data_IF_157922471954
#
_entry.id   IF_157922471954
#
_cell.length_a   1.000
_cell.length_b   1.000
_cell.length_c   1.000
_cell.angle_alpha   90.00
_cell.angle_beta   90.00
_cell.angle_gamma   90.00
#
_symmetry.space_group_name_H-M   'P 1'
#
loop_
_entity.id
_entity.type
_entity.pdbx_description
1 polymer ?
#
# COMPACT_ATOMS: atom_id res chain seq x y z
N UNK A 1 18.25 16.54 -0.01
CA UNK A 1 17.68 16.47 0.26
C UNK A 1 16.31 16.51 -0.12
N UNK A 2 16.25 16.25 -0.13
CA UNK A 2 15.45 15.53 -0.51
C UNK A 2 14.58 15.36 0.20
N UNK A 3 14.45 15.49 0.70
CA UNK A 3 13.38 15.00 1.49
C UNK A 3 12.39 15.33 0.24
N UNK A 4 12.29 15.57 -0.69
CA UNK A 4 10.85 15.90 -0.91
C UNK A 4 10.17 14.44 -1.46
N UNK A 5 10.73 13.38 -1.09
CA UNK A 5 9.64 12.84 -1.75
C UNK A 5 8.08 13.03 -1.77
N UNK A 6 7.34 12.39 -2.78
CA UNK A 6 5.87 12.60 -3.10
C UNK A 6 5.19 11.75 -1.68
N UNK A 7 4.17 12.40 -1.04
CA UNK A 7 3.97 11.43 -0.18
C UNK A 7 3.41 10.20 -0.44
N UNK A 8 2.81 10.05 -1.69
CA UNK A 8 2.29 8.74 -1.97
C UNK A 8 3.68 7.53 -2.46
N UNK A 9 5.21 8.39 -2.67
CA UNK A 9 6.14 7.24 -2.41
C UNK A 9 5.97 6.94 -1.22
N UNK A 10 6.41 7.57 -0.31
CA UNK A 10 6.45 7.07 0.80
C UNK A 10 5.33 6.37 1.85
N UNK A 11 4.23 6.37 0.88
CA UNK A 11 3.24 5.32 1.32
C UNK A 11 3.69 4.48 0.46
N UNK A 12 4.13 3.76 -0.46
CA UNK A 12 4.42 2.93 -1.04
C UNK A 12 5.68 2.00 -0.58
N UNK A 13 6.78 2.67 0.46
CA UNK A 13 8.02 2.64 0.35
C UNK A 13 7.54 1.84 1.81
N UNK A 14 6.31 1.96 2.84
CA UNK A 14 5.74 2.11 4.10
C UNK A 14 5.21 0.47 3.62
N UNK A 15 4.73 0.50 2.91
CA UNK A 15 3.69 -1.16 2.41
C UNK A 15 4.48 -1.96 2.08
N UNK A 16 5.59 -1.72 1.18
CA UNK A 16 6.66 -2.38 0.86
C UNK A 16 7.04 -2.71 2.06
N UNK A 17 7.28 -2.43 2.98
CA UNK A 17 8.68 -2.58 4.10
C UNK A 17 7.29 -3.61 4.71
N UNK A 18 6.12 -3.69 5.08
CA UNK A 18 5.58 -3.86 5.50
C UNK A 18 5.03 -5.44 5.36
N UNK A 19 5.00 -5.44 3.88
CA UNK A 19 5.19 -6.91 3.38
C UNK A 19 6.36 -7.25 3.72
N UNK A 20 7.73 -7.07 2.90
CA UNK A 20 8.68 -7.66 3.08
C UNK A 20 9.00 -7.86 4.56
N UNK A 21 8.40 -7.28 5.82
CA UNK A 21 8.87 -7.65 7.19
C UNK A 21 8.35 -8.73 7.76
N UNK A 22 6.98 -9.09 6.77
CA UNK A 22 6.27 -10.27 7.12
C UNK A 22 5.01 -9.59 8.01
N UNK A 23 4.57 -8.44 8.09
CA UNK A 23 4.01 -7.82 8.80
C UNK A 23 2.81 -7.81 8.32
N UNK A 24 2.50 -8.00 6.64
CA UNK A 24 1.26 -8.06 6.14
C UNK A 24 1.58 -9.08 5.30
N UNK A 25 1.06 -10.19 5.71
CA UNK A 25 1.65 -11.43 4.88
C UNK A 25 0.88 -11.48 3.47
N UNK A 26 0.85 -12.48 2.99
CA UNK A 26 0.40 -12.89 1.62
C UNK A 26 -1.66 -13.13 1.84
N UNK A 27 -2.40 -12.32 1.65
CA UNK A 27 -3.35 -12.53 1.65
C UNK A 27 -4.26 -11.36 2.49
N UNK A 28 -3.16 -10.35 3.25
CA UNK A 28 -3.90 -9.85 4.36
C UNK A 28 -4.52 -8.79 3.70
N UNK A 29 -5.71 -8.40 3.82
CA UNK A 29 -6.29 -7.19 3.13
C UNK A 29 -6.28 -6.18 4.26
N UNK A 30 -6.22 -4.93 2.87
CA UNK A 30 -5.51 -3.59 3.38
C UNK A 30 -6.88 -3.25 3.98
N UNK A 31 -6.59 -1.68 5.22
CA UNK A 31 -7.75 -1.08 5.73
C UNK A 31 -8.38 -0.69 4.35
N UNK A 32 -9.49 -0.12 4.39
CA UNK A 32 -10.24 0.64 3.43
C UNK A 32 -9.48 2.16 3.54
N UNK A 33 -9.96 2.46 2.21
CA UNK A 33 -9.06 4.09 1.74
C UNK A 33 -8.99 4.74 2.93
N UNK A 34 -10.74 5.35 3.37
CA UNK A 34 -10.73 6.38 4.67
C UNK A 34 -9.56 5.81 5.68
N UNK A 35 -9.81 4.95 6.23
CA UNK A 35 -8.69 4.60 7.00
C UNK A 35 -7.33 4.44 6.97
N UNK A 36 -6.90 4.11 6.05
CA UNK A 36 -5.60 4.22 5.19
C UNK A 36 -5.33 5.48 5.38
N UNK A 37 -6.11 6.65 4.66
CA UNK A 37 -5.75 8.00 5.08
C UNK A 37 -5.52 8.53 6.31
N UNK A 38 -6.44 7.93 7.55
CA UNK A 38 -6.00 8.53 8.60
C UNK A 38 -5.05 7.49 9.26
N UNK A 39 -4.51 6.80 8.92
CA UNK A 39 -3.25 5.73 9.29
C UNK A 39 -2.10 6.88 8.90
N UNK A 40 -2.25 6.68 7.39
CA UNK A 40 -0.84 7.35 6.80
C UNK A 40 -0.86 8.93 6.83
N UNK A 41 -1.71 9.45 7.42
CA UNK A 41 -2.24 10.93 8.03
C UNK A 41 -1.16 11.06 9.47
N UNK A 42 -1.61 10.38 9.67
CA UNK A 42 -0.67 9.92 11.34
C UNK A 42 0.97 10.11 11.25
N UNK A 43 0.88 8.54 10.34
CA UNK A 43 2.32 8.59 10.05
C UNK A 43 2.89 9.61 9.55
N UNK A 44 3.03 10.24 8.94
CA UNK A 44 3.22 11.20 7.71
C UNK A 44 3.22 12.80 8.46
N UNK A 45 2.69 12.60 9.48
CA UNK A 45 2.57 13.80 9.97
C UNK A 45 1.31 15.11 9.19
N UNK A 46 0.73 14.34 8.43
CA UNK A 46 0.27 15.28 7.54
C UNK A 46 -1.25 15.72 7.29
N UNK A 47 -1.67 16.40 8.42
CA UNK A 47 -3.39 15.58 8.59
C UNK A 47 -4.24 16.34 7.04
N UNK A 48 -3.60 17.03 6.20
CA UNK A 48 -4.19 17.08 4.71
C UNK A 48 -4.11 16.23 3.75
N UNK A 49 -3.82 15.20 3.92
CA UNK A 49 -3.23 13.74 3.24
C UNK A 49 -4.75 13.31 2.75
N UNK A 50 -4.42 13.50 1.23
CA UNK A 50 -5.67 13.26 0.81
C UNK A 50 -5.96 11.94 0.43
N UNK A 51 -7.47 11.41 0.23
CA UNK A 51 -7.74 10.01 -0.19
C UNK A 51 -7.19 9.53 -2.02
N UNK A 52 -6.97 10.45 -2.47
CA UNK A 52 -6.26 10.64 -3.77
C UNK A 52 -4.82 9.88 -3.48
N UNK A 53 -3.96 10.73 -3.02
CA UNK A 53 -2.14 10.53 -2.69
C UNK A 53 -2.38 9.02 -2.56
N UNK A 54 -2.89 8.66 -1.28
CA UNK A 54 -3.13 7.05 -0.72
C UNK A 54 -3.99 6.15 -2.25
N UNK A 55 -4.95 6.43 -2.80
CA UNK A 55 -5.41 5.72 -3.99
C UNK A 55 -4.38 5.83 -5.21
N UNK A 56 -3.85 6.39 -5.45
CA UNK A 56 -2.52 6.53 -5.87
C UNK A 56 -1.55 5.33 -6.16
N UNK A 57 -0.65 5.88 -4.69
CA UNK A 57 0.07 4.86 -4.13
C UNK A 57 -0.44 3.04 -3.91
N UNK A 58 -1.44 3.06 -3.84
CA UNK A 58 -2.26 1.77 -4.05
C UNK A 58 -1.91 1.25 -5.49
N UNK A 59 -2.42 2.05 -6.26
CA UNK A 59 -3.45 1.58 -7.50
C UNK A 59 -1.79 1.44 -8.34
N UNK A 60 -0.46 2.26 -8.30
CA UNK A 60 0.82 1.76 -8.45
C UNK A 60 1.09 0.30 -8.13
N UNK A 61 0.66 0.30 -6.42
CA UNK A 61 1.56 -1.08 -6.04
C UNK A 61 0.32 -2.41 -6.52
N UNK A 62 -0.36 -1.95 -7.04
CA UNK A 62 -1.16 -2.83 -7.83
C UNK A 62 -0.82 -3.33 -9.35
N UNK A 63 -0.80 -1.92 -10.08
CA UNK A 63 0.12 -2.20 -11.15
C UNK A 63 1.23 -3.02 -10.89
N UNK A 64 2.19 -3.12 -9.79
CA UNK A 64 3.29 -3.14 -9.91
C UNK A 64 3.14 -5.39 -9.65
N UNK A 65 2.02 -5.27 -9.46
CA UNK A 65 1.72 -7.07 -8.66
C UNK A 65 2.08 -7.60 -7.19
N UNK A 66 2.03 -6.17 -6.37
CA UNK A 66 2.58 -6.20 -4.72
C UNK A 66 1.14 -6.31 -4.13
N UNK A 67 0.05 -5.46 -4.80
CA UNK A 67 -1.41 -5.93 -4.24
C UNK A 67 -2.52 -6.09 -5.45
N UNK A 68 -3.38 -6.63 -4.62
CA UNK A 68 -4.36 -7.21 -5.87
C UNK A 68 -5.64 -6.27 -5.50
N UNK A 69 -6.31 -6.20 -5.70
CA UNK A 69 -7.38 -5.09 -5.91
C UNK A 69 -8.45 -6.21 -6.56
N UNK A 70 -9.85 -6.02 -5.44
CA UNK A 70 -11.07 -6.57 -5.94
C UNK A 70 -12.03 -5.65 -6.01
N UNK A 71 -12.40 -5.82 -7.80
CA UNK A 71 -13.46 -4.86 -7.54
C UNK A 71 -14.31 -4.17 -7.24
N UNK A 72 -14.38 -3.01 -6.25
CA UNK A 72 -15.16 -2.25 -5.58
C UNK A 72 -14.73 -2.46 -4.00
N UNK A 73 -14.15 -3.56 -4.00
CA UNK A 73 -14.48 -4.46 -2.33
C UNK A 73 -12.96 -3.84 -1.66
N UNK A 74 -11.91 -4.78 -1.87
CA UNK A 74 -10.79 -4.81 -1.38
C UNK A 74 -9.95 -4.64 -1.82
N UNK A 75 -8.70 -4.67 -1.02
CA UNK A 75 -7.46 -5.12 -1.53
C UNK A 75 -6.29 -5.57 -1.12
N UNK A 76 -5.78 -6.69 -1.08
CA UNK A 76 -4.84 -7.63 -0.55
C UNK A 76 -3.53 -7.92 -0.46
N UNK A 77 -2.93 -8.62 -0.18
CA UNK A 77 -1.50 -8.43 -0.39
C UNK A 77 -0.99 -10.12 -1.41
N UNK A 78 -0.57 -9.65 -2.22
CA UNK A 78 -0.28 -10.71 -3.17
C UNK A 78 1.36 -11.41 -2.91
N UNK A 79 1.08 -12.64 -2.32
CA UNK A 79 3.22 -13.01 -2.16
C UNK A 79 3.78 -12.61 -3.02
N UNK A 80 4.93 -12.72 -2.70
CA UNK A 80 5.55 -12.38 -3.54
C UNK A 80 6.04 -13.90 -4.16
N UNK A 81 6.64 -14.56 -3.31
CA UNK A 81 7.13 -15.87 -3.93
C UNK A 81 6.33 -16.78 -4.44
N UNK A 82 5.40 -16.43 -4.06
CA UNK A 82 4.36 -17.34 -4.95
C UNK A 82 4.26 -17.23 -6.11
N UNK A 83 4.99 -16.18 -6.73
CA UNK A 83 5.25 -17.17 -7.60
C UNK A 83 5.86 -18.00 -7.69
N UNK A 84 5.78 -18.60 -7.34
CA UNK A 84 6.20 -19.66 -7.61
C UNK A 84 5.64 -20.45 -7.51
N UNK A 85 5.08 -20.75 -7.76
CA UNK A 85 4.10 -21.12 -8.23
C UNK A 85 3.64 -21.88 -8.88
N UNK A 86 3.89 -21.90 -9.17
CA UNK A 86 3.70 -21.86 -10.31
C UNK A 86 2.96 -22.53 -10.64
N UNK A 87 3.24 -22.89 -10.91
CA UNK A 87 2.77 -23.17 -10.95
C UNK A 87 2.91 -23.16 -11.51
#
# INVERSE_FOLDING_TARGET
MPASEPYYRQIMADVRARITSGDWPPGHQLLSTEKLVEHYAQMLDNPNLSAGTVRQAVTILIETGELRGQQGKAVYVVGRDDGKTED
#
